data_IF_412038385064
#
_entry.id   IF_412038385064
#
_cell.length_a   1.000
_cell.length_b   1.000
_cell.length_c   1.000
_cell.angle_alpha   90.00
_cell.angle_beta   90.00
_cell.angle_gamma   90.00
#
_symmetry.space_group_name_H-M   'P 1'
#
loop_
_entity.id
_entity.type
_entity.pdbx_description
1 polymer ?
#
# COMPACT_ATOMS: atom_id res chain seq x y z
N UNK A 1 16.63 -19.54 -36.76
CA UNK A 1 17.90 -20.14 -36.12
C UNK A 1 18.35 -19.59 -34.65
N UNK A 2 17.19 -19.60 -33.74
CA UNK A 2 17.99 -18.95 -32.39
C UNK A 2 19.07 -20.40 -32.14
N UNK A 3 20.20 -19.79 -31.71
CA UNK A 3 21.58 -20.66 -31.74
C UNK A 3 21.42 -21.18 -30.54
N UNK A 4 21.58 -22.43 -30.09
CA UNK A 4 21.88 -23.39 -29.76
C UNK A 4 22.11 -22.27 -27.97
N UNK A 5 22.94 -21.81 -27.84
CA UNK A 5 23.70 -20.64 -27.00
C UNK A 5 22.83 -19.42 -25.88
N UNK A 6 21.55 -19.31 -26.95
CA UNK A 6 20.91 -18.31 -26.54
C UNK A 6 19.59 -19.16 -25.64
N UNK A 7 19.50 -20.38 -25.77
CA UNK A 7 18.27 -21.06 -25.23
C UNK A 7 19.38 -21.46 -23.72
N UNK A 8 20.53 -22.00 -23.92
CA UNK A 8 21.30 -22.66 -22.69
C UNK A 8 21.46 -21.21 -21.88
N UNK A 9 21.62 -20.11 -22.15
CA UNK A 9 21.43 -18.49 -21.31
C UNK A 9 20.17 -18.56 -20.49
N UNK A 10 19.04 -18.59 -21.10
CA UNK A 10 18.06 -18.73 -20.82
C UNK A 10 17.63 -19.75 -19.87
N UNK A 11 17.68 -21.32 -20.46
CA UNK A 11 17.37 -22.06 -19.07
C UNK A 11 18.25 -22.15 -18.09
N UNK A 12 19.99 -21.38 -17.87
CA UNK A 12 20.38 -20.76 -16.79
C UNK A 12 19.93 -19.86 -16.44
N UNK A 13 19.12 -18.72 -16.75
CA UNK A 13 18.83 -17.61 -15.92
C UNK A 13 17.63 -18.14 -15.01
N UNK A 14 16.81 -19.21 -15.82
CA UNK A 14 15.51 -19.49 -15.34
C UNK A 14 15.89 -20.55 -13.76
N UNK A 15 17.07 -21.53 -14.29
CA UNK A 15 17.26 -22.45 -13.11
C UNK A 15 17.79 -21.57 -11.85
N UNK A 16 18.83 -20.44 -12.16
CA UNK A 16 18.56 -19.05 -11.17
C UNK A 16 17.62 -18.56 -10.83
N UNK A 17 16.43 -18.36 -11.46
CA UNK A 17 15.35 -17.50 -10.79
C UNK A 17 14.50 -19.17 -9.80
N UNK A 18 14.67 -20.01 -10.28
CA UNK A 18 14.00 -21.19 -9.37
C UNK A 18 14.47 -21.65 -8.17
N UNK A 19 16.24 -21.57 -8.17
CA UNK A 19 16.75 -22.00 -7.19
C UNK A 19 16.73 -20.45 -6.14
N UNK A 20 16.95 -19.44 -6.34
CA UNK A 20 16.95 -18.52 -5.45
C UNK A 20 16.10 -17.49 -5.06
N UNK A 21 14.88 -17.79 -5.86
CA UNK A 21 13.49 -17.01 -5.94
C UNK A 21 13.40 -15.42 -6.37
N UNK A 22 12.39 -15.53 -6.66
CA UNK A 22 12.43 -13.56 -6.73
C UNK A 22 12.54 -12.63 -5.68
N UNK A 23 13.93 -11.93 -5.53
CA UNK A 23 13.93 -11.01 -5.04
C UNK A 23 13.79 -9.67 -5.24
N UNK A 24 13.47 -9.08 -4.74
CA UNK A 24 13.30 -7.63 -4.89
C UNK A 24 14.16 -6.44 -4.43
N UNK A 25 14.72 -6.09 -4.93
CA UNK A 25 15.13 -4.33 -4.53
C UNK A 25 14.02 -3.37 -3.38
N UNK A 26 14.50 -2.66 -2.50
CA UNK A 26 13.22 -1.90 -1.71
C UNK A 26 12.59 -0.67 -3.14
N UNK A 27 13.60 -0.40 -3.90
CA UNK A 27 13.02 0.35 -5.28
C UNK A 27 11.63 -0.43 -6.06
N UNK A 28 11.99 -1.62 -6.27
CA UNK A 28 11.66 -2.34 -7.14
C UNK A 28 9.92 -2.92 -6.54
N UNK A 29 9.86 -2.64 -5.34
CA UNK A 29 8.48 -3.17 -4.19
C UNK A 29 7.91 -2.02 -4.35
N UNK A 30 8.46 -0.63 -4.00
CA UNK A 30 7.86 0.41 -4.13
C UNK A 30 7.25 0.69 -5.57
N UNK A 31 7.45 0.09 -6.79
CA UNK A 31 6.80 0.15 -8.04
C UNK A 31 6.01 -1.10 -8.12
N UNK A 32 5.17 -1.90 -7.38
CA UNK A 32 4.74 -2.92 -7.68
C UNK A 32 2.96 -2.76 -7.39
N UNK A 33 2.28 -3.25 -7.92
CA UNK A 33 0.95 -2.85 -7.93
C UNK A 33 -0.16 -4.10 -7.67
N UNK A 34 0.56 -5.20 -6.51
CA UNK A 34 -0.06 -6.13 -6.19
C UNK A 34 -0.48 -5.89 -4.57
N UNK A 35 -1.52 -7.09 -4.39
CA UNK A 35 -1.59 -7.05 -3.13
C UNK A 35 -0.55 -8.24 -2.01
N UNK A 36 0.48 -8.52 -2.35
CA UNK A 36 1.41 -9.03 -1.78
C UNK A 36 1.71 -8.03 -0.32
N UNK A 37 2.17 -8.80 0.58
CA UNK A 37 3.19 -8.23 1.96
C UNK A 37 4.79 -8.75 1.50
N UNK A 38 5.39 -7.50 1.34
CA UNK A 38 7.03 -7.87 1.61
C UNK A 38 7.65 -7.39 2.88
N UNK A 39 9.13 -8.27 2.98
CA UNK A 39 9.67 -8.08 4.01
C UNK A 39 10.59 -7.75 3.23
N UNK A 40 11.54 -6.71 4.35
CA UNK A 40 12.56 -5.90 3.73
C UNK A 40 13.67 -6.39 4.89
N UNK A 41 14.99 -6.51 4.21
CA UNK A 41 16.40 -6.55 5.09
C UNK A 41 17.24 -6.08 4.03
N UNK A 42 18.00 -4.16 4.59
CA UNK A 42 18.87 -4.21 3.87
C UNK A 42 17.82 -3.79 2.44
N UNK A 43 18.23 -3.51 1.48
CA UNK A 43 17.88 -3.39 -0.07
C UNK A 43 17.59 -4.56 -0.07
N UNK A 44 17.17 -5.75 0.38
CA UNK A 44 16.94 -6.92 -0.02
C UNK A 44 15.34 -7.24 0.39
N UNK A 45 14.09 -7.37 -0.23
CA UNK A 45 12.69 -7.91 -0.16
C UNK A 45 12.37 -8.72 -0.88
N UNK A 46 11.57 -9.62 0.18
CA UNK A 46 10.90 -10.83 -0.57
C UNK A 46 8.74 -10.89 -0.22
N UNK A 47 8.16 -11.10 -1.07
CA UNK A 47 7.18 -11.38 -0.98
C UNK A 47 6.57 -12.58 -0.02
N UNK A 48 5.77 -12.29 0.69
CA UNK A 48 5.42 -13.21 2.52
C UNK A 48 4.60 -14.40 2.14
N UNK A 49 4.56 -14.17 0.47
CA UNK A 49 3.36 -15.43 0.00
C UNK A 49 4.20 -16.91 -0.45
N UNK A 50 5.47 -16.29 -1.05
CA UNK A 50 6.36 -17.36 -1.50
C UNK A 50 7.56 -17.65 -1.17
N UNK A 51 8.00 -17.14 -0.18
CA UNK A 51 8.61 -18.09 0.83
C UNK A 51 9.05 -17.79 2.13
N UNK A 52 7.65 -19.10 2.75
CA UNK A 52 7.07 -19.07 4.40
C UNK A 52 7.40 -20.57 4.32
N UNK A 53 8.22 -20.26 5.42
CA UNK A 53 8.05 -21.92 6.09
C UNK A 53 7.36 -22.36 6.40
N UNK A 54 6.69 -20.98 7.58
CA UNK A 54 5.59 -20.95 8.15
C UNK A 54 4.86 -19.71 8.12
N UNK A 55 3.43 -19.18 8.66
CA UNK A 55 3.08 -17.74 8.99
C UNK A 55 4.09 -16.79 9.33
N UNK A 56 5.69 -17.37 10.30
CA UNK A 56 5.79 -16.62 10.77
C UNK A 56 7.22 -16.32 10.88
N UNK A 57 7.72 -16.76 9.71
CA UNK A 57 8.83 -16.61 9.31
C UNK A 57 8.97 -16.25 7.84
N UNK A 58 10.36 -15.82 7.29
CA UNK A 58 10.72 -15.67 5.59
C UNK A 58 11.99 -15.77 5.41
N UNK A 59 12.52 -15.72 4.27
CA UNK A 59 13.98 -16.54 3.66
C UNK A 59 14.08 -15.30 3.07
N UNK A 60 15.17 -14.81 3.59
CA UNK A 60 16.16 -13.40 2.64
C UNK A 60 17.51 -14.11 2.78
N UNK A 61 17.78 -14.00 1.32
CA UNK A 61 19.42 -13.91 1.30
C UNK A 61 20.40 -12.92 1.86
N UNK A 62 21.02 -13.83 2.52
CA UNK A 62 22.46 -12.75 2.97
C UNK A 62 22.68 -12.39 2.33
N UNK A 63 24.33 -11.29 2.73
CA UNK A 63 25.19 -10.37 1.70
C UNK A 63 26.33 -11.46 0.77
N UNK A 64 26.09 -12.77 1.44
CA UNK A 64 26.72 -13.70 0.44
C UNK A 64 26.05 -14.64 -0.22
N UNK A 65 24.72 -14.61 -0.49
CA UNK A 65 23.35 -15.19 -1.11
C UNK A 65 23.56 -16.33 -0.57
N UNK A 66 23.65 -16.52 0.42
CA UNK A 66 23.33 -17.48 1.18
C UNK A 66 21.15 -17.58 1.88
N UNK A 67 20.57 -18.27 1.91
CA UNK A 67 19.09 -18.72 2.41
C UNK A 67 19.05 -18.25 4.16
N UNK A 68 18.91 -17.32 4.70
CA UNK A 68 18.52 -17.18 5.92
C UNK A 68 16.95 -17.37 6.27
N UNK A 69 16.72 -17.80 6.95
CA UNK A 69 15.57 -17.85 7.74
C UNK A 69 15.65 -16.84 9.11
N UNK A 70 14.33 -15.85 8.67
CA UNK A 70 14.11 -15.04 9.85
C UNK A 70 12.69 -15.21 10.53
N UNK A 71 12.35 -15.16 11.77
CA UNK A 71 11.11 -14.55 12.50
C UNK A 71 10.45 -13.36 12.37
N UNK A 72 9.60 -13.00 11.78
CA UNK A 72 9.46 -12.34 11.36
C UNK A 72 8.22 -10.97 12.55
N UNK A 73 7.17 -12.11 13.16
CA UNK A 73 6.56 -11.67 14.00
C UNK A 73 7.65 -11.22 15.49
N UNK A 74 6.86 -10.06 15.94
CA UNK A 74 7.76 -9.33 17.57
C UNK A 74 6.86 -9.10 17.95
N UNK A 75 7.46 -9.16 19.45
CA UNK A 75 6.37 -8.65 20.24
C UNK A 75 7.01 -7.71 21.16
N UNK A 76 6.10 -6.70 21.64
CA UNK A 76 6.62 -5.95 22.64
C UNK A 76 7.45 -6.32 23.94
N UNK A 77 8.39 -6.21 24.68
CA UNK A 77 8.84 -6.40 25.79
C UNK A 77 7.83 -6.48 26.94
N UNK A 78 6.91 -5.69 27.30
CA UNK A 78 5.62 -5.99 28.03
C UNK A 78 5.04 -7.37 27.77
N UNK A 79 5.21 -7.67 26.63
CA UNK A 79 4.34 -9.02 26.10
C UNK A 79 5.00 -10.14 26.59
N UNK A 80 6.33 -9.92 26.56
CA UNK A 80 7.16 -11.21 26.23
C UNK A 80 7.46 -11.27 28.01
N UNK A 81 7.26 -10.03 29.12
CA UNK A 81 7.49 -10.10 30.13
C UNK A 81 6.45 -10.93 30.62
N UNK A 82 5.22 -10.73 30.67
CA UNK A 82 4.06 -11.02 31.00
C UNK A 82 3.66 -12.39 30.44
N UNK A 83 4.59 -12.75 29.17
CA UNK A 83 4.31 -14.14 28.91
C UNK A 83 2.86 -13.90 27.98
N UNK A 84 2.08 -13.21 27.28
CA UNK A 84 1.57 -13.31 26.27
C UNK A 84 2.28 -12.79 24.91
N UNK A 85 3.16 -13.26 24.46
CA UNK A 85 4.08 -13.20 23.42
C UNK A 85 3.67 -14.77 22.66
N UNK A 86 3.33 -15.19 21.97
CA UNK A 86 3.01 -16.20 21.05
C UNK A 86 3.94 -16.21 19.76
N UNK A 87 4.55 -15.63 19.49
CA UNK A 87 5.81 -15.86 18.07
C UNK A 87 6.50 -16.82 18.60
N UNK A 88 6.81 -17.10 17.39
CA UNK A 88 7.94 -18.21 16.90
C UNK A 88 9.55 -18.25 18.25
N UNK A 89 9.52 -19.11 18.76
CA UNK A 89 10.95 -19.34 19.80
C UNK A 89 12.03 -18.39 18.83
N UNK A 90 13.22 -18.05 19.92
CA UNK A 90 14.42 -17.18 18.98
C UNK A 90 15.72 -18.09 20.36
N UNK A 91 16.28 -18.60 19.64
CA UNK A 91 17.72 -18.26 20.41
C UNK A 91 18.56 -17.65 20.74
N UNK A 92 18.99 -17.20 19.37
CA UNK A 92 19.68 -15.81 19.05
C UNK A 92 19.44 -14.66 18.46
N UNK A 93 19.92 -13.33 18.57
CA UNK A 93 19.25 -12.32 17.75
C UNK A 93 19.14 -12.68 16.35
N UNK A 94 20.21 -12.42 15.62
CA UNK A 94 20.08 -13.09 14.24
C UNK A 94 19.24 -13.89 13.45
N UNK A 95 18.04 -14.84 14.58
CA UNK A 95 16.91 -15.53 14.10
C UNK A 95 15.86 -14.28 13.96
N UNK A 96 15.72 -13.64 14.26
CA UNK A 96 14.92 -12.36 14.64
C UNK A 96 15.59 -11.67 13.64
N UNK A 97 13.64 -11.17 12.50
CA UNK A 97 14.19 -10.12 11.56
C UNK A 97 14.58 -8.73 12.38
N UNK A 98 14.07 -8.37 13.26
CA UNK A 98 14.65 -7.38 14.13
C UNK A 98 15.75 -7.44 14.35
N UNK A 99 16.70 -8.27 14.54
CA UNK A 99 17.87 -8.63 15.08
C UNK A 99 17.97 -8.39 16.84
N UNK A 100 16.96 -8.82 17.29
CA UNK A 100 16.70 -8.66 18.77
C UNK A 100 15.98 -9.95 19.52
N UNK A 101 16.52 -10.62 20.01
CA UNK A 101 16.02 -12.31 20.80
C UNK A 101 15.42 -11.76 22.48
N UNK A 102 14.56 -11.84 23.27
CA UNK A 102 14.58 -11.50 24.31
C UNK A 102 13.11 -12.80 24.98
N UNK A 103 14.23 -13.35 26.26
CA UNK A 103 13.49 -14.43 26.75
C UNK A 103 12.85 -15.56 25.57
N UNK A 104 14.05 -15.66 24.71
CA UNK A 104 13.32 -16.59 24.21
C UNK A 104 11.76 -16.17 22.74
N UNK A 105 11.77 -15.09 23.07
CA UNK A 105 11.20 -14.44 21.29
C UNK A 105 11.64 -13.29 20.72
N UNK A 106 11.27 -12.97 19.90
CA UNK A 106 11.69 -11.87 18.82
C UNK A 106 11.03 -10.16 19.26
N UNK A 107 11.70 -9.74 19.80
CA UNK A 107 11.79 -8.10 20.57
C UNK A 107 11.56 -7.12 19.49
N UNK A 108 10.85 -5.83 19.48
CA UNK A 108 10.81 -4.78 18.99
C UNK A 108 12.25 -4.59 18.91
N UNK A 109 12.71 -3.58 18.32
CA UNK A 109 14.64 -3.19 18.07
C UNK A 109 14.13 -1.36 16.97
N UNK A 110 14.23 -0.64 17.80
CA UNK A 110 14.47 0.76 17.42
C UNK A 110 15.79 0.98 16.54
N UNK A 111 17.10 0.30 16.78
CA UNK A 111 17.77 0.44 16.38
C UNK A 111 18.10 -0.32 14.33
N UNK A 112 16.97 -1.39 14.91
CA UNK A 112 16.87 -2.05 13.46
C UNK A 112 15.27 -2.74 12.86
N UNK A 113 14.59 -1.64 13.07
CA UNK A 113 13.58 -2.03 12.81
C UNK A 113 12.80 -2.91 11.58
N UNK A 114 12.08 -3.75 11.77
CA UNK A 114 11.52 -4.75 10.65
C UNK A 114 10.52 -3.60 9.49
N UNK A 115 11.23 -3.66 8.52
CA UNK A 115 10.53 -3.32 7.41
C UNK A 115 9.83 -4.00 6.41
N UNK A 116 8.42 -3.77 6.20
CA UNK A 116 7.51 -4.54 5.85
C UNK A 116 6.78 -3.46 4.39
N UNK A 117 6.36 -3.92 3.91
CA UNK A 117 5.65 -3.06 2.38
C UNK A 117 4.73 -3.48 2.37
N UNK A 118 3.16 -3.00 2.00
CA UNK A 118 2.29 -3.72 1.69
C UNK A 118 1.58 -2.62 0.79
N UNK A 119 0.51 -2.90 -0.02
CA UNK A 119 0.07 -2.03 -1.25
C UNK A 119 -1.65 -1.33 -0.44
N UNK A 120 -1.53 -0.62 0.45
CA UNK A 120 -2.20 0.34 1.00
C UNK A 120 -3.00 1.59 0.53
N UNK A 121 -3.87 1.99 0.75
CA UNK A 121 -4.88 3.09 0.26
C UNK A 121 -4.77 4.26 1.37
N UNK A 122 -3.91 5.24 0.37
CA UNK A 122 -3.21 6.59 0.84
C UNK A 122 -4.53 7.74 1.69
N UNK A 123 -5.23 7.24 0.26
CA UNK A 123 -6.39 8.55 0.41
C UNK A 123 -7.90 8.20 0.84
N UNK A 124 -7.96 8.69 1.60
CA UNK A 124 -9.12 8.20 2.91
C UNK A 124 -10.41 9.16 2.09
N UNK A 125 -10.35 10.68 1.42
CA UNK A 125 -11.18 11.12 0.83
C UNK A 125 -11.30 10.71 -0.86
N UNK A 126 -12.77 11.00 -1.16
CA UNK A 126 -13.30 10.91 -2.15
C UNK A 126 -13.07 12.00 -3.06
N UNK A 127 -12.53 12.10 -4.26
CA UNK A 127 -12.27 13.21 -4.77
C UNK A 127 -13.25 13.31 -5.86
N UNK A 128 -13.28 14.87 -6.38
CA UNK A 128 -14.79 15.32 -6.90
C UNK A 128 -14.52 14.62 -8.47
N UNK A 129 -13.98 14.20 -8.90
CA UNK A 129 -13.56 13.44 -10.07
C UNK A 129 -13.18 12.68 -10.49
N UNK A 130 -13.20 11.16 -10.92
CA UNK A 130 -12.34 10.05 -10.86
C UNK A 130 -12.74 8.92 -9.73
N UNK A 131 -11.43 8.35 -9.90
CA UNK A 131 -11.14 7.04 -8.89
C UNK A 131 -9.41 6.80 -8.86
N UNK A 132 -9.33 7.71 -7.58
CA UNK A 132 -7.84 7.44 -7.54
C UNK A 132 -8.08 6.96 -5.91
N UNK A 133 -8.83 5.60 -5.15
CA UNK A 133 -8.36 4.88 -3.94
C UNK A 133 -6.74 5.69 -3.33
N UNK A 134 -5.92 5.73 -4.15
CA UNK A 134 -4.97 6.34 -3.59
C UNK A 134 -4.02 4.72 -3.23
N UNK A 135 -3.92 4.25 -3.50
CA UNK A 135 -3.04 2.61 -3.57
C UNK A 135 -1.98 3.48 -3.99
N UNK A 136 -0.86 2.50 -3.12
CA UNK A 136 0.59 2.96 -3.44
C UNK A 136 1.35 1.73 -2.56
N UNK A 137 2.29 1.20 -3.25
CA UNK A 137 2.73 0.09 -2.12
C UNK A 137 3.50 0.84 -1.29
N UNK A 138 3.72 1.19 0.09
CA UNK A 138 3.98 1.92 1.53
C UNK A 138 4.53 0.83 2.12
N UNK A 139 6.06 1.49 2.28
CA UNK A 139 7.00 0.48 3.06
C UNK A 139 7.02 1.44 4.36
N UNK A 140 7.12 0.75 5.65
CA UNK A 140 7.27 1.35 7.08
C UNK A 140 7.10 0.00 8.29
N UNK A 141 7.55 0.68 9.18
CA UNK A 141 7.17 -0.58 10.56
C UNK A 141 5.74 -1.16 10.03
N UNK A 142 5.77 -2.45 10.90
CA UNK A 142 4.65 -3.32 10.88
C UNK A 142 3.81 -2.93 12.47
N UNK A 143 2.21 -3.35 12.03
CA UNK A 143 1.58 -3.00 13.40
C UNK A 143 2.22 -3.60 14.22
N UNK A 144 1.44 -2.29 15.34
CA UNK A 144 2.12 -2.48 16.88
C UNK A 144 3.56 -2.05 17.42
N UNK A 145 4.33 -1.57 16.03
CA UNK A 145 5.41 -0.72 16.36
C UNK A 145 4.70 0.62 16.52
N UNK A 146 5.90 1.87 17.34
CA UNK A 146 5.85 2.99 17.13
C UNK A 146 5.53 3.47 15.97
N UNK A 147 4.94 4.99 15.70
CA UNK A 147 4.81 5.84 14.92
C UNK A 147 4.82 6.96 15.21
N UNK A 148 5.11 8.12 14.49
CA UNK A 148 5.04 9.71 14.89
C UNK A 148 4.06 10.03 13.43
N UNK A 149 4.29 9.40 12.49
CA UNK A 149 2.87 9.60 11.20
C UNK A 149 2.28 8.40 10.46
N UNK A 150 1.27 8.65 9.67
CA UNK A 150 0.55 7.43 9.02
C UNK A 150 2.19 6.83 7.93
N UNK A 151 2.82 7.87 7.48
CA UNK A 151 4.12 7.34 6.61
C UNK A 151 5.18 6.74 7.06
N UNK A 152 5.08 6.32 8.68
CA UNK A 152 6.04 5.65 9.17
C UNK A 152 5.41 4.19 8.81
N UNK A 153 4.52 3.85 9.08
CA UNK A 153 3.55 2.85 8.85
C UNK A 153 3.77 2.26 7.63
N UNK A 154 3.92 0.80 7.62
CA UNK A 154 3.60 -0.33 6.32
C UNK A 154 2.45 0.00 5.90
N UNK A 155 1.20 0.04 7.33
CA UNK A 155 -0.15 -0.02 6.61
C UNK A 155 -0.68 1.62 6.43
N UNK A 156 0.58 2.49 6.10
CA UNK A 156 -0.41 3.94 6.26
C UNK A 156 -1.46 4.36 7.40
N UNK A 157 -1.35 3.67 8.48
CA UNK A 157 -2.59 4.12 9.47
C UNK A 157 -1.50 3.89 11.07
N UNK A 158 -1.43 5.22 11.16
CA UNK A 158 -0.54 5.45 13.05
C UNK A 158 -1.67 6.14 14.29
N UNK A 159 -1.76 5.15 14.71
CA UNK A 159 -3.14 5.23 15.46
C UNK A 159 -2.92 5.27 16.83
N UNK A 160 -2.94 6.38 17.85
CA UNK A 160 -2.51 6.71 19.13
C UNK A 160 -0.33 6.29 19.55
N UNK A 161 -0.28 6.64 18.48
CA UNK A 161 1.33 6.52 18.95
C UNK A 161 1.73 5.27 18.19
N UNK A 162 0.66 4.43 17.80
CA UNK A 162 1.30 2.69 17.19
C UNK A 162 0.52 2.43 15.77
N UNK A 163 1.59 1.99 14.86
CA UNK A 163 0.87 1.43 13.87
C UNK A 163 -0.21 0.58 13.92
N UNK A 164 -1.49 0.61 13.39
CA UNK A 164 -2.18 -0.52 13.23
C UNK A 164 -2.84 -1.09 11.90
N UNK A 165 -3.86 -1.67 12.10
CA UNK A 165 -4.34 -2.33 11.00
C UNK A 165 -4.27 -1.58 9.47
N UNK A 166 -4.16 -1.58 8.18
CA UNK A 166 -4.75 -0.77 7.25
C UNK A 166 -6.21 -0.25 6.95
N UNK A 167 -6.14 1.24 6.95
CA UNK A 167 -7.85 1.46 7.07
C UNK A 167 -8.46 1.37 6.02
N UNK A 168 -9.60 0.22 5.92
CA UNK A 168 -10.13 -0.31 4.74
C UNK A 168 -10.91 0.15 5.00
N UNK A 169 -11.85 1.30 5.92
CA UNK A 169 -12.94 1.90 6.42
C UNK A 169 -13.09 3.54 5.41
N UNK A 170 -14.02 3.13 4.26
CA UNK A 170 -13.92 4.04 3.47
C UNK A 170 -14.86 3.78 2.21
N UNK A 171 -15.67 5.20 1.68
CA UNK A 171 -16.89 4.72 0.48
C UNK A 171 -16.03 3.50 -0.40
N UNK A 172 -16.93 2.58 -0.05
CA UNK A 172 -17.03 1.77 -1.51
C UNK A 172 -17.41 2.34 -2.82
N UNK A 173 -17.46 1.87 -3.89
CA UNK A 173 -17.83 2.21 -5.24
C UNK A 173 -19.36 2.86 -5.27
N UNK A 174 -20.09 2.55 -4.36
CA UNK A 174 -21.33 3.52 -3.99
C UNK A 174 -21.25 5.33 -3.43
N UNK A 175 -19.99 5.31 -3.40
CA UNK A 175 -20.20 7.22 -2.99
C UNK A 175 -19.81 8.06 -3.56
N UNK A 176 -19.50 7.96 -5.13
CA UNK A 176 -19.17 8.41 -5.72
C UNK A 176 -21.02 8.22 -6.59
N UNK A 177 -21.51 7.21 -7.02
CA UNK A 177 -22.57 7.35 -7.25
C UNK A 177 -23.45 8.14 -6.66
N UNK A 178 -23.37 8.77 -5.61
CA UNK A 178 -24.19 9.93 -4.50
C UNK A 178 -24.12 11.36 -4.99
N UNK A 179 -22.87 11.47 -5.54
CA UNK A 179 -22.29 13.07 -5.84
C UNK A 179 -22.50 13.10 -7.37
N UNK A 180 -22.09 12.07 -8.12
CA UNK A 180 -22.99 11.93 -9.70
C UNK A 180 -24.29 11.73 -9.80
N UNK A 181 -25.12 11.27 -9.14
CA UNK A 181 -26.56 11.27 -9.09
C UNK A 181 -26.81 12.84 -8.54
N UNK A 182 -26.53 13.96 -7.45
CA UNK A 182 -26.41 14.59 -7.70
C UNK A 182 -26.02 15.74 -8.57
N UNK A 183 -24.96 15.69 -9.60
CA UNK A 183 -24.87 16.71 -10.50
C UNK A 183 -25.11 15.83 -11.41
N UNK A 184 -26.18 14.71 -12.08
CA UNK A 184 -26.72 14.40 -12.82
C UNK A 184 -28.37 15.08 -12.81
N UNK A 185 -28.81 14.73 -11.74
CA UNK A 185 -30.25 14.97 -11.58
C UNK A 185 -30.65 16.50 -11.02
N UNK A 186 -29.27 17.30 -9.99
CA UNK A 186 -29.39 18.01 -9.59
C UNK A 186 -28.39 19.14 -10.57
N UNK A 187 -27.85 20.10 -10.65
CA UNK A 187 -26.91 20.36 -11.34
C UNK A 187 -27.22 20.58 -12.77
N UNK A 188 -27.36 19.58 -13.54
CA UNK A 188 -27.66 19.79 -15.43
C UNK A 188 -28.39 20.02 -15.21
N UNK A 189 -29.85 20.05 -15.22
CA UNK A 189 -31.35 20.47 -14.92
C UNK A 189 -31.24 21.82 -14.37
N UNK A 190 -30.38 22.63 -13.61
CA UNK A 190 -30.86 23.38 -13.04
C UNK A 190 -29.75 24.75 -13.82
N UNK A 191 -28.74 24.22 -14.49
CA UNK A 191 -28.13 24.84 -15.73
C UNK A 191 -28.99 24.83 -16.84
N UNK A 192 -29.52 23.76 -17.08
CA UNK A 192 -29.82 23.65 -18.66
C UNK A 192 -31.37 24.92 -18.38
N UNK A 193 -32.14 25.11 -17.03
CA UNK A 193 -33.25 26.14 -16.78
C UNK A 193 -32.66 27.78 -16.66
N UNK A 194 -31.27 28.04 -16.48
CA UNK A 194 -30.93 29.24 -16.25
C UNK A 194 -30.61 29.79 -17.90
N UNK A 195 -29.78 28.50 -18.37
CA UNK A 195 -29.64 28.92 -20.01
C UNK A 195 -30.99 29.45 -20.48
N UNK A 196 -32.12 28.39 -20.77
CA UNK A 196 -33.39 28.54 -21.12
C UNK A 196 -33.62 30.34 -20.94
N UNK A 197 -33.76 30.57 -19.66
CA UNK A 197 -33.71 31.62 -19.48
C UNK A 197 -33.35 32.84 -20.11
N UNK A 198 -31.84 32.74 -19.80
CA UNK A 198 -31.15 33.62 -20.61
C UNK A 198 -31.50 34.00 -21.47
N UNK A 199 -32.07 32.74 -22.34
CA UNK A 199 -32.02 32.72 -23.76
C UNK A 199 -33.40 33.47 -24.44
N UNK A 200 -34.26 33.03 -23.10
CA UNK A 200 -35.38 33.53 -23.43
C UNK A 200 -35.46 35.21 -22.97
N UNK A 201 -34.92 35.73 -21.96
CA UNK A 201 -34.25 37.31 -22.20
C UNK A 201 -33.89 38.05 -23.16
N UNK A 202 -32.26 37.46 -23.66
CA UNK A 202 -32.04 37.46 -24.65
C UNK A 202 -33.16 38.06 -25.86
N UNK A 203 -33.55 37.13 -26.41
CA UNK A 203 -34.66 37.11 -27.35
C UNK A 203 -35.78 38.38 -27.30
N UNK A 204 -36.57 38.53 -26.01
CA UNK A 204 -37.43 39.61 -25.51
C UNK A 204 -37.08 41.17 -25.21
N UNK A 205 -35.86 41.03 -25.00
CA UNK A 205 -34.67 42.58 -25.12
C UNK A 205 -34.45 42.56 -26.33
N UNK A 206 -34.09 41.72 -27.75
CA UNK A 206 -34.18 42.02 -29.18
C UNK A 206 -35.80 42.53 -30.12
N UNK A 207 -36.57 42.02 -28.91
CA UNK A 207 -37.62 42.56 -29.95
C UNK A 207 -38.12 44.04 -29.28
N UNK A 208 -37.93 44.45 -27.98
CA UNK A 208 -38.20 46.06 -27.82
C UNK A 208 -37.31 46.60 -28.66
N UNK A 209 -36.07 46.54 -28.67
CA UNK A 209 -35.13 47.19 -29.34
C UNK A 209 -35.60 47.57 -30.98
N UNK A 210 -36.14 46.88 -31.97
CA UNK A 210 -36.69 46.81 -32.87
C UNK A 210 -37.91 47.64 -33.03
N UNK A 211 -38.81 47.88 -31.40
CA UNK A 211 -39.82 48.19 -32.37
C UNK A 211 -40.05 49.77 -31.99
N UNK A 212 -38.80 50.27 -30.75
CA UNK A 212 -38.13 51.54 -30.65
C UNK A 212 -37.62 52.25 -32.21
N UNK A 213 -36.73 51.50 -32.98
CA UNK A 213 -36.13 51.76 -34.45
C UNK A 213 -37.30 52.26 -35.15
N UNK A 214 -38.41 52.08 -35.25
CA UNK A 214 -39.65 52.51 -36.27
C UNK A 214 -40.43 53.09 -35.70
N UNK A 215 -40.23 54.52 -35.30
CA UNK A 215 -40.59 55.81 -35.50
C UNK A 215 -40.28 56.47 -35.93
#
# INVERSE_FOLDING_TARGET
MYSLSLLYLFCVSLFFTSIYGITYTKEEVLKLKDYNKYYCKDNICVSSYEYRTDYETVIIPDNQGRNVTYITDSCSTRDIDIGACNSKECANDSQCLSNKCIKGHCAYNEANPIVECQYVRTVHNDPLFGDPKGYKMQCGVPSGYKCESNDDCSSYNCRSGTCDSPDESGCHSTCGMGKALFLYYVAIPLIVIVVLIACCMFCCYKKDKKEVTTV
#
